data_IF_404343654441
#
_entry.id   IF_404343654441
#
_cell.length_a   1.000
_cell.length_b   1.000
_cell.length_c   1.000
_cell.angle_alpha   90.00
_cell.angle_beta   90.00
_cell.angle_gamma   90.00
#
_symmetry.space_group_name_H-M   'P 1'
#
loop_
_entity.id
_entity.type
_entity.pdbx_description
1 polymer ?
#
# COMPACT_ATOMS: atom_id res chain seq x y z
N UNK A 1 27.82 -4.42 -12.86
CA UNK A 1 26.59 -3.75 -12.28
C UNK A 1 25.97 -4.31 -10.82
N UNK A 2 25.64 -3.19 -10.43
CA UNK A 2 24.49 -2.99 -9.68
C UNK A 2 23.15 -3.70 -9.79
N UNK A 3 22.41 -4.42 -9.14
CA UNK A 3 21.31 -4.82 -9.31
C UNK A 3 20.14 -4.06 -8.92
N UNK A 4 19.05 -3.92 -9.19
CA UNK A 4 17.50 -3.23 -9.25
C UNK A 4 16.69 -4.59 -9.29
N UNK A 5 15.17 -3.68 -8.60
CA UNK A 5 14.22 -4.51 -8.54
C UNK A 5 13.50 -3.94 -9.60
N UNK A 6 12.63 -4.51 -10.43
CA UNK A 6 11.35 -3.86 -11.31
C UNK A 6 10.63 -3.20 -10.44
N UNK A 7 9.81 -2.22 -11.16
CA UNK A 7 8.94 -1.34 -10.57
C UNK A 7 7.99 -1.90 -9.93
N UNK A 8 7.04 -2.33 -9.92
CA UNK A 8 6.30 -3.58 -9.91
C UNK A 8 6.19 -4.40 -8.51
N UNK A 9 7.54 -4.93 -9.06
CA UNK A 9 7.91 -5.94 -7.50
C UNK A 9 8.39 -5.13 -6.59
N UNK A 10 9.02 -4.13 -6.60
CA UNK A 10 9.87 -3.48 -5.53
C UNK A 10 8.82 -2.96 -4.54
N UNK A 11 7.60 -2.45 -5.02
CA UNK A 11 6.55 -2.19 -4.21
C UNK A 11 6.11 -3.08 -3.17
N UNK A 12 6.67 -4.31 -3.01
CA UNK A 12 5.83 -5.53 -2.28
C UNK A 12 7.34 -6.18 -1.44
N UNK A 13 8.87 -5.14 -1.56
CA UNK A 13 9.18 -5.54 -0.87
C UNK A 13 9.60 -3.87 0.65
N UNK A 14 10.00 -4.17 1.76
CA UNK A 14 10.60 -3.12 2.72
C UNK A 14 10.99 -1.92 2.40
N UNK A 15 10.71 -1.31 2.75
CA UNK A 15 10.41 0.24 2.43
C UNK A 15 12.36 0.28 2.00
N UNK A 16 13.24 0.29 3.00
CA UNK A 16 14.48 0.11 2.75
C UNK A 16 14.72 -0.45 1.32
N UNK A 17 14.51 -1.22 1.05
CA UNK A 17 14.94 -2.56 -0.03
C UNK A 17 14.48 -1.27 -1.53
N UNK A 18 13.15 -0.87 -1.18
CA UNK A 18 12.81 0.49 -2.01
C UNK A 18 13.36 1.54 -2.24
N UNK A 19 14.10 2.16 -1.56
CA UNK A 19 14.85 3.31 -1.80
C UNK A 19 16.05 2.63 -2.02
N UNK A 20 16.68 1.40 -1.88
CA UNK A 20 18.29 1.10 -2.36
C UNK A 20 17.82 0.47 -3.67
N UNK A 21 16.61 0.02 -4.04
CA UNK A 21 17.07 -1.01 -5.78
C UNK A 21 15.74 -0.25 -6.24
N UNK A 22 14.54 0.88 -6.37
CA UNK A 22 13.98 1.21 -7.36
C UNK A 22 14.78 2.19 -7.92
N UNK A 23 14.29 1.76 -9.64
CA UNK A 23 14.94 2.30 -10.65
C UNK A 23 15.39 3.78 -10.57
N UNK A 24 13.89 4.71 -9.99
CA UNK A 24 13.56 6.03 -9.68
C UNK A 24 15.17 6.49 -8.95
N UNK A 25 15.84 5.78 -7.73
CA UNK A 25 16.62 6.28 -7.17
C UNK A 25 18.00 5.85 -7.40
N UNK A 26 18.38 4.49 -7.78
CA UNK A 26 19.18 4.34 -8.94
C UNK A 26 19.66 5.57 -9.90
N UNK A 27 21.47 6.15 -9.36
CA UNK A 27 21.83 6.96 -10.52
C UNK A 27 21.78 6.04 -11.75
N UNK A 28 21.93 6.99 -13.15
CA UNK A 28 21.91 6.49 -14.46
C UNK A 28 21.31 5.42 -14.78
N UNK A 29 19.65 5.02 -13.94
CA UNK A 29 18.98 4.42 -14.26
C UNK A 29 17.91 5.35 -15.46
N UNK A 30 17.23 5.35 -16.64
CA UNK A 30 15.88 5.48 -17.17
C UNK A 30 14.91 4.94 -16.73
N UNK A 31 14.17 5.62 -17.01
CA UNK A 31 12.31 4.87 -16.78
C UNK A 31 12.29 3.87 -17.64
N UNK A 32 11.84 2.60 -16.79
CA UNK A 32 11.96 1.25 -17.99
C UNK A 32 10.72 0.76 -16.87
N UNK A 33 10.14 -0.16 -17.70
CA UNK A 33 8.78 -0.51 -17.11
C UNK A 33 8.88 -1.57 -16.59
N UNK A 34 10.31 -2.42 -16.70
CA UNK A 34 10.83 -3.35 -15.61
C UNK A 34 10.44 -4.47 -15.95
N UNK A 35 9.22 -5.21 -16.17
CA UNK A 35 8.42 -5.78 -16.64
C UNK A 35 9.29 -6.54 -17.78
N UNK A 36 10.37 -6.73 -18.50
CA UNK A 36 10.96 -7.50 -19.81
C UNK A 36 10.79 -9.23 -19.30
N UNK A 37 11.27 -9.49 -18.33
CA UNK A 37 11.13 -10.73 -17.67
C UNK A 37 9.91 -11.06 -17.82
N UNK A 38 8.69 -10.37 -17.80
CA UNK A 38 7.55 -11.49 -17.66
C UNK A 38 6.36 -11.30 -19.55
N UNK A 39 7.42 -10.41 -20.05
CA UNK A 39 7.18 -10.52 -21.37
C UNK A 39 7.44 -11.91 -22.43
N UNK A 40 8.50 -12.52 -21.49
CA UNK A 40 8.59 -13.40 -22.26
C UNK A 40 7.88 -15.03 -21.95
N UNK A 41 6.84 -14.65 -21.10
CA UNK A 41 5.79 -15.28 -20.86
C UNK A 41 4.83 -15.91 -22.23
N UNK A 42 4.85 -14.65 -23.18
CA UNK A 42 3.88 -14.62 -24.62
C UNK A 42 4.50 -15.57 -25.52
N UNK A 43 5.82 -15.73 -25.14
CA UNK A 43 6.66 -16.72 -26.05
C UNK A 43 6.18 -18.00 -25.76
N UNK A 44 6.71 -18.27 -24.67
CA UNK A 44 6.77 -19.65 -23.64
C UNK A 44 5.54 -20.32 -23.96
N UNK A 45 4.26 -19.42 -23.42
CA UNK A 45 2.93 -20.25 -24.03
C UNK A 45 2.80 -20.44 -25.19
N UNK A 46 3.11 -20.58 -26.14
CA UNK A 46 2.96 -20.82 -27.24
C UNK A 46 4.10 -22.61 -27.30
N UNK A 47 4.60 -22.67 -26.73
CA UNK A 47 5.61 -23.94 -26.76
C UNK A 47 4.55 -24.82 -25.47
N UNK A 48 3.66 -24.27 -25.17
CA UNK A 48 3.04 -25.25 -24.00
C UNK A 48 2.19 -26.52 -24.54
N UNK A 49 1.81 -26.54 -25.49
CA UNK A 49 1.26 -26.95 -26.12
C UNK A 49 2.04 -28.60 -26.79
N UNK A 50 3.14 -27.98 -27.47
CA UNK A 50 4.10 -28.75 -27.76
C UNK A 50 4.89 -29.53 -26.42
N UNK A 51 5.21 -28.84 -25.63
CA UNK A 51 5.99 -29.68 -24.75
C UNK A 51 5.18 -30.23 -23.62
N UNK A 52 3.83 -30.52 -23.72
CA UNK A 52 3.05 -31.51 -22.89
C UNK A 52 3.20 -32.90 -22.86
N UNK A 53 3.33 -33.55 -23.80
CA UNK A 53 3.15 -34.62 -24.28
C UNK A 53 4.96 -35.31 -24.17
N UNK A 54 5.61 -34.60 -24.23
CA UNK A 54 7.63 -34.66 -24.05
C UNK A 54 7.57 -35.25 -21.88
N UNK A 55 8.43 -36.35 -22.31
CA UNK A 55 8.96 -37.25 -21.15
C UNK A 55 9.85 -35.85 -20.35
N UNK A 56 10.03 -35.84 -18.95
CA UNK A 56 10.59 -35.19 -18.08
C UNK A 56 11.90 -34.75 -18.92
N UNK A 57 13.08 -35.26 -19.13
CA UNK A 57 14.03 -34.88 -19.86
C UNK A 57 13.74 -34.18 -20.87
N UNK A 58 13.10 -34.66 -22.01
CA UNK A 58 13.19 -33.54 -23.05
C UNK A 58 12.51 -33.01 -23.01
N UNK A 59 11.60 -32.50 -22.12
CA UNK A 59 11.00 -30.93 -21.69
C UNK A 59 11.54 -30.29 -20.90
N UNK A 60 12.45 -30.87 -20.19
CA UNK A 60 13.28 -29.47 -19.72
C UNK A 60 14.38 -29.07 -20.79
N UNK A 61 15.30 -30.09 -21.51
CA UNK A 61 15.90 -29.18 -22.80
C UNK A 61 15.07 -28.52 -23.45
N UNK A 62 13.75 -28.62 -24.03
CA UNK A 62 12.99 -28.25 -25.05
C UNK A 62 12.55 -26.80 -24.55
N UNK A 63 12.32 -26.26 -23.25
CA UNK A 63 12.05 -25.34 -22.48
C UNK A 63 13.75 -24.26 -22.55
N UNK A 64 14.67 -25.09 -22.10
CA UNK A 64 15.55 -24.41 -22.05
C UNK A 64 16.71 -23.82 -23.35
N UNK A 65 16.06 -24.64 -24.35
CA UNK A 65 16.25 -24.20 -26.10
C UNK A 65 15.73 -23.37 -26.10
N UNK A 66 14.40 -22.96 -25.90
CA UNK A 66 13.42 -21.77 -25.81
C UNK A 66 13.84 -20.75 -25.39
N UNK A 67 14.04 -20.64 -24.60
CA UNK A 67 14.71 -19.79 -23.31
C UNK A 67 15.99 -19.08 -24.22
N UNK A 68 16.85 -20.05 -24.43
CA UNK A 68 18.22 -19.87 -25.02
C UNK A 68 18.12 -18.83 -26.39
N UNK A 69 17.21 -19.66 -27.19
CA UNK A 69 16.71 -18.60 -28.41
C UNK A 69 16.03 -17.59 -28.08
N UNK A 70 15.47 -17.13 -27.39
CA UNK A 70 14.71 -15.95 -27.16
C UNK A 70 15.58 -14.92 -26.03
N UNK A 71 16.62 -15.46 -25.28
CA UNK A 71 18.33 -14.52 -25.09
C UNK A 71 18.84 -14.06 -26.50
N UNK A 72 18.84 -15.06 -27.30
CA UNK A 72 19.61 -14.95 -28.72
C UNK A 72 18.78 -14.08 -29.38
N UNK A 73 17.72 -13.88 -29.67
CA UNK A 73 17.05 -12.50 -30.32
C UNK A 73 17.15 -11.75 -29.35
N UNK A 74 17.04 -11.71 -28.02
CA UNK A 74 17.45 -10.31 -27.69
C UNK A 74 18.79 -9.74 -27.99
N UNK A 75 19.68 -10.59 -27.34
CA UNK A 75 21.37 -10.04 -27.63
C UNK A 75 20.53 -9.74 -29.22
N UNK A 76 20.59 -10.11 -30.33
CA UNK A 76 20.34 -9.47 -31.78
C UNK A 76 19.98 -7.85 -32.04
N UNK A 77 18.48 -8.07 -31.32
CA UNK A 77 17.72 -6.60 -30.91
C UNK A 77 18.76 -5.52 -30.17
N UNK A 78 19.35 -5.89 -29.41
CA UNK A 78 19.80 -5.22 -27.96
C UNK A 78 20.13 -3.66 -28.32
N UNK A 79 21.06 -3.70 -29.41
CA UNK A 79 21.63 -2.27 -29.65
C UNK A 79 20.27 -1.13 -30.82
N UNK A 80 19.68 -2.04 -31.51
CA UNK A 80 18.51 -1.23 -31.95
C UNK A 80 17.05 -0.65 -30.49
N UNK A 81 17.08 -1.67 -29.56
CA UNK A 81 16.86 -1.45 -28.54
C UNK A 81 17.38 -0.45 -28.00
N UNK A 82 18.02 -0.25 -27.18
CA UNK A 82 18.82 0.71 -26.70
C UNK A 82 18.99 1.96 -27.21
N UNK A 83 19.00 2.02 -28.68
CA UNK A 83 18.98 3.09 -29.05
C UNK A 83 17.73 3.97 -29.40
N UNK A 84 16.63 3.34 -29.37
CA UNK A 84 15.30 3.45 -29.48
C UNK A 84 14.68 4.17 -27.89
N UNK A 85 15.41 3.65 -27.24
CA UNK A 85 15.10 4.02 -25.19
C UNK A 85 15.86 4.82 -25.23
N UNK A 86 17.35 5.04 -25.68
CA UNK A 86 18.22 5.81 -25.51
C UNK A 86 17.03 7.59 -25.84
N UNK A 87 16.88 7.48 -27.28
CA UNK A 87 16.14 8.70 -27.70
C UNK A 87 15.05 8.59 -27.74
N UNK A 88 14.53 7.90 -26.91
CA UNK A 88 12.57 8.41 -26.14
C UNK A 88 12.97 8.94 -24.85
N UNK A 89 13.96 8.88 -23.72
CA UNK A 89 14.26 8.95 -22.54
C UNK A 89 14.91 10.19 -22.80
N UNK A 90 15.74 10.42 -24.04
CA UNK A 90 16.32 11.96 -24.31
C UNK A 90 15.12 13.11 -24.49
N UNK A 91 14.30 12.77 -25.24
CA UNK A 91 12.77 13.47 -24.94
C UNK A 91 12.74 13.91 -23.69
N UNK A 92 12.29 12.86 -23.05
CA UNK A 92 11.39 13.24 -21.35
C UNK A 92 12.97 13.46 -20.48
N UNK A 93 13.86 12.95 -20.33
CA UNK A 93 15.13 14.19 -20.07
C UNK A 93 15.07 15.58 -20.21
N UNK A 94 14.44 16.01 -21.28
CA UNK A 94 14.84 17.55 -21.38
C UNK A 94 13.60 18.36 -20.95
N UNK A 95 12.62 17.44 -21.10
CA UNK A 95 11.10 18.08 -20.95
C UNK A 95 10.60 17.96 -18.99
N UNK A 96 11.53 16.88 -18.42
CA UNK A 96 11.91 16.97 -16.85
C UNK A 96 12.79 18.13 -16.53
N UNK A 97 14.07 18.22 -17.47
CA UNK A 97 14.99 19.27 -16.79
C UNK A 97 14.49 20.43 -16.93
N UNK A 98 13.71 20.75 -18.28
CA UNK A 98 12.71 22.40 -18.60
C UNK A 98 11.84 22.73 -16.96
N UNK A 99 11.03 21.45 -16.79
CA UNK A 99 10.12 21.40 -15.62
C UNK A 99 10.88 21.51 -14.10
N UNK A 100 11.92 20.70 -14.02
CA UNK A 100 12.61 20.83 -12.53
C UNK A 100 13.39 22.30 -12.56
N UNK A 101 14.03 22.77 -13.49
CA UNK A 101 14.17 24.49 -13.73
C UNK A 101 13.06 25.17 -13.03
N UNK A 102 11.59 25.52 -13.49
CA UNK A 102 10.83 26.23 -13.17
C UNK A 102 10.24 25.35 -11.58
N UNK A 103 10.25 24.86 -11.62
CA UNK A 103 10.00 23.96 -10.13
C UNK A 103 11.08 24.75 -9.45
N UNK A 104 11.86 24.46 -9.53
CA UNK A 104 13.43 24.92 -8.49
C UNK A 104 12.72 26.94 -8.45
N UNK A 105 12.95 27.24 -9.14
CA UNK A 105 12.84 28.80 -9.33
C UNK A 105 11.70 28.99 -8.12
N UNK A 106 10.14 27.95 -7.90
CA UNK A 106 9.55 29.00 -7.11
C UNK A 106 9.70 28.88 -5.90
N UNK A 107 11.19 28.15 -5.38
CA UNK A 107 11.32 28.12 -3.95
C UNK A 107 12.39 29.29 -3.67
N UNK A 108 13.10 29.70 -2.52
CA UNK A 108 14.07 30.87 -2.18
C UNK A 108 15.22 30.23 -2.26
N UNK A 109 16.43 31.18 -2.93
CA UNK A 109 17.70 31.20 -3.08
C UNK A 109 18.56 30.19 -1.70
N UNK A 110 18.04 30.58 -0.57
CA UNK A 110 18.55 30.30 0.50
C UNK A 110 17.78 28.79 0.90
N UNK A 111 16.91 28.26 0.53
CA UNK A 111 16.49 27.12 0.46
C UNK A 111 16.88 25.75 -0.35
N UNK A 112 17.11 26.46 -1.84
CA UNK A 112 17.67 25.79 -2.59
C UNK A 112 18.95 25.16 -2.33
N UNK A 113 19.84 26.44 -1.79
CA UNK A 113 21.59 26.34 -1.48
C UNK A 113 21.19 25.31 0.02
N UNK A 114 20.52 25.41 0.35
CA UNK A 114 20.34 23.95 1.55
C UNK A 114 20.40 22.10 0.93
N UNK A 115 18.76 22.76 0.01
CA UNK A 115 19.11 21.58 -0.92
C UNK A 115 20.00 20.50 -1.31
N UNK A 116 20.70 21.85 -2.05
CA UNK A 116 21.67 21.27 -3.04
C UNK A 116 23.00 21.32 -2.39
N UNK A 117 22.90 20.97 -1.20
CA UNK A 117 24.25 20.87 0.02
C UNK A 117 23.85 19.51 0.56
N UNK A 118 22.39 19.14 0.66
CA UNK A 118 22.29 17.59 0.51
C UNK A 118 22.96 16.82 -0.31
N UNK A 119 22.93 15.42 0.44
CA UNK A 119 23.44 14.11 -0.18
C UNK A 119 22.32 13.83 -1.02
N UNK A 120 22.23 13.82 -2.48
CA UNK A 120 21.26 13.15 -3.62
C UNK A 120 21.68 11.66 -3.51
N UNK A 121 21.95 10.85 -2.62
CA UNK A 121 22.66 9.41 -2.21
C UNK A 121 21.35 8.89 -1.32
N UNK A 122 21.30 7.31 -1.30
CA UNK A 122 20.81 6.57 -0.70
C UNK A 122 21.95 5.88 0.88
N UNK A 123 22.38 6.04 1.66
CA UNK A 123 22.70 6.03 2.65
C UNK A 123 22.53 5.05 3.74
N UNK A 124 23.42 3.75 4.40
CA UNK A 124 23.42 3.23 5.43
C UNK A 124 23.78 3.82 6.80
N UNK A 125 23.18 4.63 7.66
CA UNK A 125 23.76 4.74 8.80
C UNK A 125 22.93 4.02 9.77
N UNK A 126 24.14 3.16 11.06
CA UNK A 126 23.74 2.05 12.15
C UNK A 126 22.81 1.81 12.16
N UNK A 127 22.35 0.90 10.37
CA UNK A 127 21.65 -0.29 9.96
C UNK A 127 20.42 0.28 9.84
N UNK A 128 20.12 1.47 9.58
CA UNK A 128 19.13 2.17 9.15
C UNK A 128 19.55 2.73 7.59
N UNK A 129 18.27 2.48 6.09
CA UNK A 129 18.95 3.26 5.35
C UNK A 129 18.58 4.59 5.49
N UNK A 130 18.95 5.75 4.85
CA UNK A 130 18.53 7.23 5.09
C UNK A 130 18.45 7.61 3.30
N UNK A 131 17.06 8.15 3.13
CA UNK A 131 17.03 8.49 2.04
C UNK A 131 16.80 9.79 1.65
N UNK A 132 17.45 10.52 1.05
CA UNK A 132 16.70 11.63 0.88
C UNK A 132 15.35 11.61 -0.04
N UNK A 133 14.93 11.35 -0.43
CA UNK A 133 13.44 10.92 -1.16
C UNK A 133 12.56 10.94 -0.16
N UNK A 134 12.79 10.49 1.19
CA UNK A 134 11.68 10.12 2.42
C UNK A 134 11.15 11.64 3.16
N UNK A 135 10.17 11.87 3.26
CA UNK A 135 9.99 13.09 3.71
C UNK A 135 9.99 12.91 5.14
N UNK A 136 10.68 13.29 5.86
CA UNK A 136 11.34 13.28 7.53
C UNK A 136 10.08 13.77 8.52
N UNK A 137 8.79 12.98 8.15
CA UNK A 137 8.03 14.34 8.93
C UNK A 137 7.71 13.75 10.27
N UNK A 138 8.12 14.38 11.15
CA UNK A 138 7.99 14.52 13.02
C UNK A 138 6.92 14.10 13.33
N UNK A 139 5.67 14.49 13.28
CA UNK A 139 4.39 14.44 12.99
C UNK A 139 3.71 13.32 12.32
N UNK A 140 4.14 12.08 11.44
CA UNK A 140 3.70 11.47 10.56
C UNK A 140 2.20 10.72 11.17
N UNK A 141 0.96 10.61 10.58
CA UNK A 141 0.03 9.98 11.22
C UNK A 141 0.21 8.76 11.21
N UNK A 142 0.43 7.98 12.90
CA UNK A 142 0.48 6.97 13.50
C UNK A 142 0.04 5.89 12.04
N UNK A 143 0.72 4.95 11.63
CA UNK A 143 0.31 3.93 11.08
C UNK A 143 0.03 2.47 12.17
N UNK A 144 -0.45 1.29 11.49
CA UNK A 144 -0.20 0.26 12.41
C UNK A 144 0.60 -0.48 12.40
N UNK A 145 1.73 -0.10 11.44
CA UNK A 145 2.90 -1.32 11.42
C UNK A 145 3.83 -0.74 12.98
N UNK A 146 3.89 0.22 12.58
CA UNK A 146 4.62 1.61 13.65
C UNK A 146 3.40 1.56 15.41
N UNK A 147 2.99 1.09 15.17
CA UNK A 147 2.07 1.05 16.52
C UNK A 147 2.29 -0.63 17.21
N UNK A 148 2.27 -1.32 15.64
CA UNK A 148 2.49 -2.97 16.04
C UNK A 148 3.66 -2.60 16.70
N UNK A 149 4.76 -2.25 16.23
CA UNK A 149 6.60 -2.66 16.53
C UNK A 149 6.40 -1.96 17.82
N UNK A 150 5.99 -0.35 18.18
CA UNK A 150 5.81 -0.37 19.74
C UNK A 150 4.86 -0.90 20.81
N UNK A 151 4.04 -1.96 20.47
CA UNK A 151 3.99 -2.89 21.35
C UNK A 151 4.57 -3.71 21.25
N UNK A 152 4.86 -4.39 20.41
CA UNK A 152 6.10 -5.42 20.58
C UNK A 152 7.03 -5.18 21.84
N UNK A 153 7.69 -3.76 21.44
CA UNK A 153 9.13 -3.34 22.46
C UNK A 153 8.13 -3.33 24.31
N UNK A 154 6.92 -2.35 23.85
CA UNK A 154 6.06 -2.56 25.26
C UNK A 154 5.98 -3.66 25.74
N UNK A 155 5.29 -4.86 25.26
CA UNK A 155 5.21 -6.38 25.56
C UNK A 155 6.94 -7.10 26.26
N UNK A 156 7.96 -6.52 25.41
CA UNK A 156 9.55 -6.79 25.53
C UNK A 156 9.88 -6.40 27.24
N UNK A 157 9.63 -4.90 27.22
CA UNK A 157 9.84 -4.09 28.62
C UNK A 157 9.24 -4.93 29.54
N UNK A 158 7.81 -4.94 29.48
CA UNK A 158 6.91 -5.75 30.42
C UNK A 158 7.50 -6.98 30.98
N UNK A 159 8.15 -7.73 29.76
CA UNK A 159 8.80 -9.24 30.28
C UNK A 159 10.08 -8.99 30.82
N UNK A 160 10.92 -7.78 30.41
CA UNK A 160 12.19 -7.94 30.93
C UNK A 160 12.00 -7.24 32.39
N UNK A 161 10.69 -6.44 32.74
CA UNK A 161 10.54 -6.13 33.97
C UNK A 161 9.83 -7.36 35.22
N UNK A 162 10.09 -8.49 34.50
CA UNK A 162 9.29 -9.23 35.45
C UNK A 162 7.75 -9.65 35.37
N UNK A 163 7.28 -9.53 34.48
CA UNK A 163 5.79 -9.90 34.32
C UNK A 163 5.59 -10.75 33.06
N UNK A 164 4.42 -11.40 33.06
CA UNK A 164 4.50 -12.51 31.87
C UNK A 164 4.49 -12.02 30.31
N UNK A 165 4.87 -12.89 29.86
CA UNK A 165 4.70 -12.25 28.28
C UNK A 165 3.47 -12.29 28.27
N UNK A 166 2.72 -11.41 27.54
CA UNK A 166 1.10 -11.39 27.07
C UNK A 166 0.91 -12.15 25.59
N UNK A 167 1.57 -11.56 24.61
CA UNK A 167 1.85 -11.85 23.08
C UNK A 167 0.32 -11.46 22.90
N UNK A 168 -0.17 -10.41 23.54
CA UNK A 168 -1.55 -9.94 22.54
C UNK A 168 -0.72 -9.08 20.92
N UNK A 169 0.06 -8.38 21.25
CA UNK A 169 0.37 -7.28 20.04
C UNK A 169 0.39 -8.30 18.92
N UNK A 170 0.79 -9.47 19.01
CA UNK A 170 1.29 -10.78 18.28
C UNK A 170 0.24 -11.00 17.56
N UNK A 171 -0.95 -11.64 18.58
CA UNK A 171 -2.35 -12.21 18.70
C UNK A 171 -3.16 -10.79 17.87
N UNK A 172 -3.17 -9.61 18.19
CA UNK A 172 -4.10 -9.28 17.43
C UNK A 172 -4.06 -8.51 16.50
N UNK A 173 -2.28 -8.42 16.06
CA UNK A 173 -2.00 -8.13 14.61
C UNK A 173 -2.75 -9.18 13.75
N UNK A 174 -2.43 -10.33 14.14
CA UNK A 174 -2.93 -11.38 13.14
C UNK A 174 -4.76 -11.40 12.91
N UNK A 175 -5.25 -11.05 14.09
CA UNK A 175 -6.87 -10.83 14.22
C UNK A 175 -7.33 -10.09 13.53
N UNK A 176 -6.61 -8.47 13.00
CA UNK A 176 -7.03 -7.77 11.90
C UNK A 176 -6.08 -7.90 10.83
N UNK A 177 -5.24 -8.86 10.57
CA UNK A 177 -4.95 -9.39 9.52
C UNK A 177 -6.47 -10.55 8.41
N UNK A 178 -6.60 -11.30 9.45
CA UNK A 178 -7.76 -12.18 9.52
C UNK A 178 -9.31 -11.32 9.17
N UNK A 179 -9.28 -10.16 9.86
CA UNK A 179 -10.93 -9.10 9.66
C UNK A 179 -10.70 -8.23 8.14
N UNK A 180 -9.32 -8.22 7.57
CA UNK A 180 -9.19 -7.13 6.42
C UNK A 180 -9.38 -8.44 5.32
N UNK A 181 -8.94 -9.97 5.73
CA UNK A 181 -9.32 -10.63 4.49
C UNK A 181 -10.83 -11.21 4.68
N UNK A 182 -11.53 -10.98 5.57
CA UNK A 182 -12.67 -11.67 5.43
C UNK A 182 -13.47 -10.40 5.03
N UNK A 183 -13.35 -9.45 4.85
CA UNK A 183 -14.11 -8.02 4.45
C UNK A 183 -13.55 -8.08 2.64
N UNK A 184 -12.20 -8.34 2.22
CA UNK A 184 -12.32 -8.54 1.27
C UNK A 184 -12.81 -9.56 0.71
N UNK A 185 -12.75 -10.84 1.45
CA UNK A 185 -13.93 -11.60 0.60
C UNK A 185 -14.96 -11.44 0.31
N UNK A 186 -15.87 -10.63 1.65
CA UNK A 186 -17.19 -10.26 1.21
C UNK A 186 -17.28 -9.32 0.29
N UNK A 187 -16.30 -8.33 -0.07
CA UNK A 187 -16.35 -7.09 -0.99
C UNK A 187 -16.50 -7.69 -2.69
N UNK A 188 -16.03 -8.92 -2.45
CA UNK A 188 -15.61 -9.99 -3.69
C UNK A 188 -17.28 -10.46 -3.93
N UNK A 189 -17.64 -11.07 -2.63
CA UNK A 189 -19.26 -11.70 -3.45
C UNK A 189 -19.81 -11.12 -3.03
N UNK A 190 -19.77 -9.71 -2.71
CA UNK A 190 -20.88 -8.47 -2.65
C UNK A 190 -20.83 -8.05 -4.52
N UNK A 191 -20.05 -8.15 -5.00
CA UNK A 191 -20.02 -8.04 -6.50
C UNK A 191 -20.10 -9.69 -7.39
N UNK A 192 -20.63 -10.33 -6.70
CA UNK A 192 -21.39 -11.81 -7.51
C UNK A 192 -20.37 -11.80 -8.19
N UNK A 193 -18.68 -11.63 -7.89
CA UNK A 193 -17.53 -12.45 -8.40
C UNK A 193 -17.13 -13.43 -7.21
N UNK A 194 -16.61 -14.57 -8.09
CA UNK A 194 -16.21 -15.91 -7.55
C UNK A 194 -14.59 -15.23 -6.67
N UNK A 195 -14.44 -16.16 -5.69
CA UNK A 195 -13.23 -16.22 -4.56
C UNK A 195 -12.47 -17.57 -5.07
N UNK A 196 -11.66 -17.23 -5.18
CA UNK A 196 -10.48 -18.99 -5.07
C UNK A 196 -10.62 -19.50 -4.45
N UNK A 197 -10.82 -20.74 -4.67
CA UNK A 197 -10.90 -22.23 -3.81
C UNK A 197 -10.22 -22.29 -2.84
N UNK A 198 -8.41 -21.57 -3.47
CA UNK A 198 -7.53 -21.76 -2.65
C UNK A 198 -7.35 -20.76 -1.57
N UNK A 199 -7.97 -19.40 -2.36
CA UNK A 199 -8.17 -18.16 -1.15
C UNK A 199 -8.84 -18.58 0.18
N UNK A 200 -9.92 -19.25 -0.10
CA UNK A 200 -10.96 -19.46 0.69
C UNK A 200 -10.93 -20.63 1.49
N UNK A 201 -10.12 -21.56 1.28
CA UNK A 201 -9.58 -22.82 1.97
C UNK A 201 -8.47 -22.32 2.92
N UNK A 202 -7.89 -21.23 2.15
CA UNK A 202 -6.59 -21.14 3.52
C UNK A 202 -7.07 -19.89 4.35
N UNK A 203 -8.14 -19.14 4.30
CA UNK A 203 -8.61 -18.24 4.81
C UNK A 203 -9.23 -19.14 6.23
N UNK A 204 -9.80 -20.08 5.90
CA UNK A 204 -10.54 -21.00 6.55
C UNK A 204 -9.54 -21.75 7.63
N UNK A 205 -8.31 -22.56 7.29
CA UNK A 205 -7.61 -23.32 7.78
C UNK A 205 -6.36 -22.04 8.98
N UNK A 206 -6.36 -20.35 8.39
CA UNK A 206 -5.61 -19.73 9.31
C UNK A 206 -7.00 -19.28 10.51
N UNK A 207 -8.15 -19.12 10.36
CA UNK A 207 -9.37 -18.89 11.34
C UNK A 207 -9.22 -19.99 12.28
N UNK A 208 -9.14 -21.36 11.49
CA UNK A 208 -9.06 -22.29 12.76
C UNK A 208 -7.76 -22.70 13.57
N UNK A 209 -6.75 -21.77 12.96
CA UNK A 209 -5.51 -22.14 13.77
C UNK A 209 -5.72 -20.69 14.56
N UNK A 210 -6.64 -19.61 14.45
CA UNK A 210 -6.68 -18.39 15.15
C UNK A 210 -7.71 -18.74 16.55
N UNK A 211 -8.81 -19.65 15.96
CA UNK A 211 -9.49 -20.20 17.31
C UNK A 211 -8.88 -21.22 18.66
N UNK A 212 -7.85 -21.61 17.72
CA UNK A 212 -7.36 -22.19 19.00
C UNK A 212 -6.00 -21.59 19.65
N UNK A 213 -5.49 -20.65 18.77
CA UNK A 213 -4.83 -19.49 19.61
C UNK A 213 -5.35 -18.63 20.42
N UNK A 214 -6.62 -18.06 20.16
CA UNK A 214 -7.73 -17.46 21.08
C UNK A 214 -7.99 -18.30 22.14
N UNK A 215 -8.64 -19.53 22.14
CA UNK A 215 -9.12 -20.27 23.24
C UNK A 215 -7.74 -20.57 24.73
N UNK A 216 -5.85 -20.58 23.84
CA UNK A 216 -4.99 -20.50 24.89
C UNK A 216 -4.85 -19.06 25.69
N UNK A 217 -5.19 -17.91 24.68
CA UNK A 217 -4.72 -16.36 25.31
C UNK A 217 -5.95 -15.97 25.87
N UNK A 218 -7.24 -16.33 25.75
CA UNK A 218 -8.57 -15.29 26.41
C UNK A 218 -8.88 -16.93 26.50
N UNK A 219 -8.62 -17.20 28.06
CA UNK A 219 -9.06 -17.88 28.84
C UNK A 219 -10.95 -17.54 29.12
N UNK A 220 -11.04 -16.52 29.34
CA UNK A 220 -12.32 -15.96 29.55
C UNK A 220 -13.30 -15.66 28.43
N UNK A 221 -12.81 -16.61 27.16
CA UNK A 221 -13.82 -16.22 26.08
C UNK A 221 -14.19 -18.06 25.67
N UNK A 222 -13.96 -18.75 26.51
CA UNK A 222 -14.09 -20.22 26.11
C UNK A 222 -15.32 -20.20 25.81
N UNK A 223 -16.80 -19.91 26.17
CA UNK A 223 -18.02 -20.20 26.15
C UNK A 223 -18.17 -19.57 24.79
N UNK A 224 -17.65 -18.45 24.07
CA UNK A 224 -18.21 -17.79 22.81
C UNK A 224 -17.23 -18.39 21.84
N UNK A 225 -16.23 -18.82 21.77
CA UNK A 225 -14.92 -19.28 20.96
C UNK A 225 -15.63 -20.58 20.46
N UNK A 226 -16.47 -21.47 21.17
CA UNK A 226 -16.89 -22.80 21.04
C UNK A 226 -17.61 -23.29 19.73
N UNK A 227 -18.21 -22.07 18.84
CA UNK A 227 -18.64 -22.47 17.73
C UNK A 227 -17.88 -22.73 16.60
N UNK A 228 -17.75 -24.08 15.79
CA UNK A 228 -17.41 -24.85 14.47
C UNK A 228 -17.28 -23.89 13.53
N UNK A 229 -16.12 -22.94 12.67
CA UNK A 229 -16.16 -22.34 11.71
C UNK A 229 -17.20 -23.08 10.11
N UNK A 230 -17.78 -22.62 9.87
CA UNK A 230 -18.62 -23.30 8.52
C UNK A 230 -16.71 -23.05 7.23
N UNK A 231 -16.77 -24.32 6.83
CA UNK A 231 -15.90 -24.27 5.80
C UNK A 231 -16.33 -24.03 4.40
N UNK A 232 -18.27 -23.78 4.14
CA UNK A 232 -18.31 -22.88 3.19
C UNK A 232 -18.37 -21.11 3.47
N UNK A 233 -18.55 -20.57 4.37
CA UNK A 233 -18.76 -19.56 4.79
C UNK A 233 -17.67 -19.05 6.01
N UNK A 234 -16.08 -18.91 5.66
CA UNK A 234 -15.16 -18.53 6.64
C UNK A 234 -15.36 -17.04 6.80
N UNK A 235 -15.46 -16.32 5.74
CA UNK A 235 -16.03 -14.86 5.91
C UNK A 235 -17.27 -14.07 6.53
N UNK A 236 -17.40 -15.36 7.60
CA UNK A 236 -18.92 -14.78 8.26
C UNK A 236 -18.10 -15.21 9.58
N UNK A 237 -17.14 -15.67 9.97
CA UNK A 237 -17.04 -16.76 11.28
C UNK A 237 -16.50 -15.47 12.06
N UNK A 238 -17.39 -15.30 13.51
CA UNK A 238 -16.76 -14.10 13.96
C UNK A 238 -15.29 -14.39 14.60
N UNK A 239 -14.81 -13.06 14.61
CA UNK A 239 -12.40 -13.18 15.06
C UNK A 239 -13.20 -12.88 16.76
N UNK A 240 -13.86 -12.69 17.31
CA UNK A 240 -14.18 -12.19 18.97
C UNK A 240 -12.58 -11.07 19.20
N UNK A 241 -12.93 -10.60 18.20
CA UNK A 241 -11.64 -9.29 18.61
C UNK A 241 -12.37 -8.32 19.93
N UNK A 242 -11.54 -7.75 20.86
CA UNK A 242 -12.41 -7.16 22.11
C UNK A 242 -12.98 -5.61 21.41
N UNK A 243 -12.76 -4.90 20.25
CA UNK A 243 -13.51 -4.31 19.40
C UNK A 243 -15.18 -4.40 19.00
N UNK A 244 -14.93 -5.76 19.09
CA UNK A 244 -17.01 -6.78 19.11
C UNK A 244 -17.30 -6.89 19.96
N UNK A 245 -16.90 -6.61 21.14
CA UNK A 245 -17.73 -6.77 22.57
C UNK A 245 -18.38 -5.20 23.17
N UNK A 246 -19.49 -5.27 23.74
CA UNK A 246 -19.49 -3.87 24.22
C UNK A 246 -19.05 -3.88 25.91
N UNK A 247 -18.69 -2.26 26.08
CA UNK A 247 -17.69 -1.69 27.25
C UNK A 247 -17.62 -2.42 28.34
N UNK A 248 -19.00 -3.14 28.42
CA UNK A 248 -19.49 -3.34 30.27
C UNK A 248 -18.93 -4.77 29.97
N UNK A 249 -19.15 -6.00 28.69
CA UNK A 249 -18.91 -6.67 28.21
C UNK A 249 -17.04 -7.78 28.22
N UNK A 250 -16.64 -6.21 27.94
CA UNK A 250 -14.92 -5.84 28.06
C UNK A 250 -14.28 -6.34 29.16
N UNK A 251 -15.27 -5.21 29.85
CA UNK A 251 -14.25 -4.99 31.58
C UNK A 251 -14.65 -6.74 31.98
N UNK A 252 -16.08 -7.12 31.83
CA UNK A 252 -16.47 -8.22 32.42
C UNK A 252 -15.37 -9.60 32.41
N UNK A 253 -15.08 -9.33 30.92
CA UNK A 253 -13.88 -10.16 30.00
C UNK A 253 -12.65 -10.33 30.82
N UNK A 254 -12.26 -9.09 31.00
CA UNK A 254 -11.27 -8.62 31.59
C UNK A 254 -10.53 -8.00 30.70
N UNK A 255 -10.47 -7.56 29.26
CA UNK A 255 -9.98 -7.24 27.78
C UNK A 255 -9.85 -5.97 27.82
N UNK A 256 -9.36 -5.24 29.22
CA UNK A 256 -9.29 -4.07 28.69
C UNK A 256 -7.68 -3.37 28.64
N UNK A 257 -6.76 -4.15 28.85
CA UNK A 257 -5.26 -4.23 28.47
C UNK A 257 -5.61 -4.49 26.66
N UNK A 258 -5.75 -5.86 26.50
CA UNK A 258 -5.81 -5.85 24.74
C UNK A 258 -6.92 -4.95 23.88
N UNK A 259 -7.79 -4.03 24.85
CA UNK A 259 -8.78 -3.44 23.90
C UNK A 259 -7.95 -2.30 23.63
N UNK A 260 -7.02 -1.49 24.49
CA UNK A 260 -6.33 -0.46 24.60
C UNK A 260 -5.32 -0.89 23.68
N UNK A 261 -4.86 -1.84 23.50
CA UNK A 261 -3.63 -2.42 22.16
C UNK A 261 -4.28 -2.35 20.93
N UNK A 262 -5.09 -2.84 20.70
CA UNK A 262 -6.23 -2.66 20.00
C UNK A 262 -6.53 -1.66 19.24
N UNK A 263 -7.34 -0.87 19.89
CA UNK A 263 -7.42 0.65 19.78
C UNK A 263 -6.19 1.21 19.13
N UNK A 264 -5.00 1.07 19.87
CA UNK A 264 -3.63 1.69 19.07
C UNK A 264 -3.47 0.99 17.69
N UNK A 265 -3.41 0.12 17.69
CA UNK A 265 -3.61 -0.74 16.33
C UNK A 265 -4.44 -0.33 14.65
N UNK A 266 -5.84 -0.27 15.42
CA UNK A 266 -6.63 0.15 14.59
C UNK A 266 -6.60 2.01 14.42
N UNK A 267 -6.01 2.35 15.27
CA UNK A 267 -5.98 4.05 14.63
C UNK A 267 -4.73 4.05 13.38
N UNK A 268 -3.51 2.87 13.73
CA UNK A 268 -2.44 3.04 13.21
C UNK A 268 -3.25 2.94 11.51
N UNK A 269 -4.59 1.46 11.46
CA UNK A 269 -5.42 1.22 10.45
C UNK A 269 -5.96 2.26 9.73
N UNK A 270 -6.81 2.58 10.27
CA UNK A 270 -7.00 3.55 9.76
C UNK A 270 -6.96 5.18 9.16
N UNK A 271 -5.63 5.07 10.02
CA UNK A 271 -4.52 5.89 8.72
C UNK A 271 -4.06 5.50 7.23
N UNK A 272 -3.73 4.54 8.06
CA UNK A 272 -3.17 3.65 6.31
C UNK A 272 -4.06 3.37 5.19
N UNK A 273 -5.53 2.75 5.71
CA UNK A 273 -6.29 2.63 5.00
C UNK A 273 -6.77 4.10 4.63
N UNK A 274 -6.85 5.19 5.24
CA UNK A 274 -7.41 7.07 4.24
C UNK A 274 -6.18 7.20 3.34
N UNK A 275 -4.89 7.18 3.77
CA UNK A 275 -3.93 6.86 2.96
C UNK A 275 -4.12 6.59 1.70
N UNK A 276 -4.77 4.94 1.52
CA UNK A 276 -4.41 4.12 0.69
C UNK A 276 -6.11 4.72 -0.35
N UNK A 277 -6.88 5.13 0.42
CA UNK A 277 -8.18 5.55 -0.52
C UNK A 277 -7.45 7.02 -1.01
N UNK A 278 -7.05 7.83 -0.32
CA UNK A 278 -6.44 8.92 -1.08
C UNK A 278 -5.54 8.79 -2.36
N UNK A 279 -4.70 7.87 -2.20
CA UNK A 279 -3.65 7.23 -3.10
C UNK A 279 -4.74 6.47 -4.55
N UNK A 280 -5.45 6.08 -3.92
CA UNK A 280 -6.63 4.91 -5.18
C UNK A 280 -7.80 6.27 -5.68
N UNK A 281 -7.75 7.49 -5.19
CA UNK A 281 -8.54 8.63 -6.01
C UNK A 281 -7.51 9.19 -6.88
N UNK A 282 -6.27 9.62 -6.36
CA UNK A 282 -5.31 10.01 -7.43
C UNK A 282 -4.94 9.16 -8.36
N UNK A 283 -5.11 8.63 -8.04
CA UNK A 283 -4.58 7.32 -9.44
C UNK A 283 -5.59 6.99 -10.00
N UNK A 284 -6.50 7.06 -9.73
CA UNK A 284 -8.24 6.96 -10.67
C UNK A 284 -8.29 8.44 -11.51
N UNK A 285 -8.10 9.69 -10.56
CA UNK A 285 -8.50 10.56 -11.39
C UNK A 285 -7.07 11.14 -12.88
N UNK A 286 -5.71 10.49 -12.16
CA UNK A 286 -4.65 10.53 -13.19
C UNK A 286 -5.01 9.88 -14.25
N UNK A 287 -5.64 8.52 -13.94
CA UNK A 287 -5.85 7.59 -15.46
C UNK A 287 -7.14 7.58 -16.05
N UNK A 288 -8.23 8.78 -15.34
CA UNK A 288 -9.80 9.17 -16.06
C UNK A 288 -8.53 10.21 -17.42
N UNK A 289 -7.72 10.92 -16.76
CA UNK A 289 -7.34 12.24 -17.55
C UNK A 289 -6.23 11.61 -18.43
N UNK A 290 -5.59 10.57 -17.87
CA UNK A 290 -4.56 9.83 -19.19
C UNK A 290 -5.72 9.28 -20.48
N UNK A 291 -6.90 8.66 -20.28
CA UNK A 291 -7.48 8.14 -20.86
C UNK A 291 -8.20 9.04 -21.86
N UNK A 292 -8.61 10.47 -21.41
CA UNK A 292 -9.28 11.67 -21.90
C UNK A 292 -8.62 12.12 -22.94
N UNK A 293 -7.29 12.16 -22.66
CA UNK A 293 -5.88 12.44 -23.86
C UNK A 293 -5.19 12.06 -24.80
N UNK A 294 -4.57 10.46 -23.94
CA UNK A 294 -3.99 9.81 -24.80
C UNK A 294 -4.69 8.44 -25.79
N UNK A 295 -5.89 7.95 -25.33
CA UNK A 295 -6.31 7.22 -25.77
C UNK A 295 -7.19 7.34 -26.93
N UNK A 296 -7.34 6.97 -27.66
CA UNK A 296 -8.19 6.68 -28.99
C UNK A 296 -8.57 4.82 -29.75
N UNK A 297 -9.67 5.13 -30.28
CA UNK A 297 -10.29 4.07 -31.58
C UNK A 297 -10.84 2.99 -30.37
N UNK A 298 -11.90 2.13 -30.76
CA UNK A 298 -12.58 1.38 -29.69
C UNK A 298 -11.75 0.11 -28.65
N UNK A 299 -10.67 -0.56 -29.13
CA UNK A 299 -10.42 -1.79 -28.40
C UNK A 299 -9.53 -1.34 -27.12
N UNK A 300 -8.65 -0.39 -27.30
CA UNK A 300 -8.10 0.83 -26.60
C UNK A 300 -8.90 1.56 -25.41
N UNK A 301 -10.11 2.01 -25.95
CA UNK A 301 -11.15 2.29 -24.87
C UNK A 301 -11.84 1.59 -23.86
N UNK A 302 -12.14 0.17 -24.20
CA UNK A 302 -12.28 -0.68 -23.96
C UNK A 302 -11.73 -1.29 -22.67
N UNK A 303 -10.51 -1.47 -23.05
CA UNK A 303 -9.57 -1.73 -22.02
C UNK A 303 -9.09 -0.51 -21.17
N UNK A 304 -9.18 0.79 -21.67
CA UNK A 304 -8.95 1.78 -20.19
C UNK A 304 -10.23 1.71 -19.58
N UNK A 305 -11.30 1.06 -20.19
CA UNK A 305 -12.87 1.59 -19.34
C UNK A 305 -12.39 0.41 -18.21
N UNK A 306 -12.05 -0.92 -18.79
CA UNK A 306 -12.06 -1.99 -17.65
C UNK A 306 -10.96 -1.72 -16.16
N UNK A 307 -9.84 -0.89 -16.98
CA UNK A 307 -9.02 -0.81 -16.00
C UNK A 307 -9.29 0.78 -14.93
N UNK A 308 -10.42 1.24 -15.66
CA UNK A 308 -10.66 2.40 -14.11
C UNK A 308 -12.37 1.64 -13.64
N UNK A 309 -12.50 0.94 -13.92
CA UNK A 309 -13.07 0.28 -13.12
C UNK A 309 -12.75 -0.68 -12.12
N UNK A 310 -11.44 -0.72 -12.15
CA UNK A 310 -10.88 -1.70 -11.17
C UNK A 310 -10.36 -0.72 -10.10
N UNK A 311 -9.51 0.15 -10.65
CA UNK A 311 -9.56 1.35 -10.02
C UNK A 311 -10.41 2.20 -8.97
N UNK A 312 -11.98 2.08 -9.45
CA UNK A 312 -13.05 2.04 -8.77
C UNK A 312 -13.07 1.63 -7.93
N UNK A 313 -12.92 0.36 -8.01
CA UNK A 313 -13.24 -0.75 -6.93
C UNK A 313 -12.02 -0.66 -6.24
N UNK A 314 -10.50 -0.42 -6.41
CA UNK A 314 -9.85 -0.11 -5.16
C UNK A 314 -10.38 1.00 -4.35
N UNK A 315 -10.85 2.20 -4.79
CA UNK A 315 -11.49 3.38 -4.05
C UNK A 315 -12.60 3.09 -3.15
N UNK A 316 -13.19 2.06 -3.60
CA UNK A 316 -14.62 1.36 -2.79
C UNK A 316 -13.93 0.50 -1.62
N UNK A 317 -13.32 -0.54 -2.07
CA UNK A 317 -12.55 -1.12 -1.27
C UNK A 317 -11.51 -0.25 -0.02
N UNK A 318 -10.58 0.33 -0.33
CA UNK A 318 -9.64 1.43 0.77
C UNK A 318 -11.25 2.38 1.50
N UNK A 319 -12.60 2.63 1.12
CA UNK A 319 -13.06 3.44 1.66
C UNK A 319 -13.90 2.37 2.85
N UNK A 320 -14.53 1.17 2.17
CA UNK A 320 -14.92 0.07 3.53
C UNK A 320 -14.70 -0.46 4.54
N UNK A 321 -12.77 -0.82 4.23
CA UNK A 321 -11.60 -0.85 5.06
C UNK A 321 -11.45 0.17 6.09
N UNK A 322 -11.10 1.45 6.01
CA UNK A 322 -11.54 2.72 6.85
C UNK A 322 -12.89 2.52 7.53
N UNK A 323 -13.92 2.29 7.01
CA UNK A 323 -15.35 2.52 7.45
C UNK A 323 -15.17 1.22 8.44
N UNK A 324 -14.96 0.21 8.61
CA UNK A 324 -14.86 -1.04 9.30
C UNK A 324 -13.69 -0.62 10.65
N UNK A 325 -12.64 -0.25 10.55
CA UNK A 325 -11.42 0.31 11.29
C UNK A 325 -12.08 1.72 12.05
N UNK A 326 -12.81 2.21 11.79
CA UNK A 326 -13.42 3.21 12.55
C UNK A 326 -14.22 3.22 13.72
N UNK A 327 -15.33 1.84 12.84
CA UNK A 327 -16.37 1.25 13.47
C UNK A 327 -15.92 0.50 14.75
N UNK A 328 -15.27 -0.13 14.49
CA UNK A 328 -14.11 -0.91 15.83
C UNK A 328 -13.42 0.04 16.81
N UNK A 329 -13.46 1.29 16.17
CA UNK A 329 -12.22 2.41 17.14
C UNK A 329 -13.85 2.99 17.77
N UNK A 330 -14.94 3.38 17.43
CA UNK A 330 -15.98 3.99 18.39
C UNK A 330 -16.57 2.89 19.07
N UNK A 331 -16.59 1.73 18.80
CA UNK A 331 -16.74 0.65 19.84
C UNK A 331 -15.40 0.24 21.20
N UNK A 332 -14.56 0.46 20.55
CA UNK A 332 -13.42 0.43 21.40
C UNK A 332 -13.36 1.92 22.35
N UNK A 333 -13.83 3.10 22.05
CA UNK A 333 -14.19 4.54 22.89
C UNK A 333 -13.90 5.74 22.02
N UNK A 334 -13.49 5.66 20.75
CA UNK A 334 -13.27 6.84 19.94
C UNK A 334 -14.63 7.58 20.04
N UNK A 335 -14.39 9.00 20.56
CA UNK A 335 -15.88 10.02 20.24
C UNK A 335 -16.37 10.05 19.13
N UNK A 336 -17.44 9.48 18.74
CA UNK A 336 -18.02 9.88 17.36
C UNK A 336 -17.96 11.41 16.73
N UNK A 337 -17.60 12.22 16.96
CA UNK A 337 -18.01 13.81 16.86
C UNK A 337 -15.55 13.73 16.53
N UNK A 338 -15.29 12.58 16.35
CA UNK A 338 -13.31 13.05 16.43
C UNK A 338 -13.78 13.73 15.10
N UNK A 339 -12.84 15.34 15.27
CA UNK A 339 -12.22 15.70 14.27
C UNK A 339 -11.37 15.05 13.26
N UNK A 340 -10.48 14.59 13.79
CA UNK A 340 -9.65 13.40 12.93
C UNK A 340 -9.75 12.77 11.99
N UNK A 341 -10.74 11.48 12.78
CA UNK A 341 -11.10 10.25 12.01
C UNK A 341 -12.85 9.98 11.94
N UNK A 342 -13.25 11.24 11.00
CA UNK A 342 -14.32 11.42 10.69
C UNK A 342 -15.20 10.37 9.80
N UNK A 343 -16.52 10.15 9.62
CA UNK A 343 -17.20 9.09 8.86
C UNK A 343 -17.37 9.38 7.34
N UNK A 344 -16.89 8.47 6.48
CA UNK A 344 -16.86 9.03 5.48
C UNK A 344 -18.25 8.38 4.34
N UNK A 345 -18.34 9.53 3.42
CA UNK A 345 -19.40 9.48 2.68
C UNK A 345 -19.31 8.76 1.23
N UNK A 346 -19.61 7.81 1.21
CA UNK A 346 -19.66 7.11 0.20
C UNK A 346 -19.55 7.69 -1.03
N UNK A 347 -20.53 8.37 -1.54
CA UNK A 347 -21.02 9.25 -2.42
C UNK A 347 -19.72 10.19 -2.61
N UNK A 348 -19.21 10.49 -1.93
CA UNK A 348 -17.92 11.56 -1.68
C UNK A 348 -16.48 11.49 -2.20
N UNK A 349 -16.29 10.03 -2.48
CA UNK A 349 -14.78 9.45 -2.92
C UNK A 349 -14.57 10.15 -4.07
N UNK A 350 -14.25 11.31 -3.99
CA UNK A 350 -13.68 11.95 -4.94
C UNK A 350 -12.45 13.26 -4.27
N UNK A 351 -11.46 13.66 -5.20
CA UNK A 351 -10.43 15.17 -5.21
C UNK A 351 -10.49 15.39 -6.19
N UNK A 352 -9.99 17.06 -5.81
CA UNK A 352 -9.21 17.89 -6.83
C UNK A 352 -7.76 17.10 -7.42
N UNK A 353 -8.03 16.93 -8.60
CA UNK A 353 -6.56 16.73 -9.33
C UNK A 353 -5.61 18.00 -9.27
N UNK A 354 -5.01 17.82 -8.71
CA UNK A 354 -4.05 18.83 -8.23
C UNK A 354 -2.81 18.60 -9.46
N UNK A 355 -2.65 17.39 -9.96
CA UNK A 355 -1.31 17.69 -11.25
C UNK A 355 -2.12 18.52 -12.32
N UNK A 356 -3.37 19.27 -12.24
CA UNK A 356 -3.57 20.16 -13.44
C UNK A 356 -3.72 21.27 -12.65
N UNK A 357 -3.33 22.61 -13.69
CA UNK A 357 -3.68 24.22 -13.83
C UNK A 357 -5.25 24.19 -12.86
N UNK A 358 -5.54 24.98 -11.85
CA UNK A 358 -7.23 25.09 -11.51
C UNK A 358 -8.02 25.78 -12.65
N UNK A 359 -9.05 25.01 -12.56
CA UNK A 359 -10.19 25.63 -13.34
C UNK A 359 -11.41 27.10 -13.04
N UNK A 360 -11.85 27.35 -14.37
CA UNK A 360 -12.34 29.02 -13.47
C UNK A 360 -13.75 28.23 -12.94
N UNK A 361 -14.08 28.59 -11.61
CA UNK A 361 -15.20 27.69 -10.97
C UNK A 361 -14.49 26.53 -9.65
N UNK A 362 -12.96 25.94 -9.66
CA UNK A 362 -12.46 25.12 -8.99
C UNK A 362 -12.28 26.06 -7.41
N UNK A 363 -12.20 27.01 -6.66
CA UNK A 363 -12.68 27.79 -5.70
C UNK A 363 -13.80 27.70 -5.09
N UNK A 364 -14.79 27.04 -5.43
CA UNK A 364 -16.24 27.40 -5.26
C UNK A 364 -16.31 25.45 -4.69
N UNK A 365 -15.53 24.36 -5.24
CA UNK A 365 -15.31 22.95 -5.00
C UNK A 365 -14.93 22.79 -3.34
N UNK A 366 -15.16 22.43 -2.23
CA UNK A 366 -13.84 22.11 -1.23
C UNK A 366 -14.13 20.82 -1.58
N UNK A 367 -13.05 20.25 -0.98
CA UNK A 367 -12.13 18.79 -0.84
C UNK A 367 -12.96 17.61 0.23
N UNK A 368 -13.27 16.74 -0.05
CA UNK A 368 -13.46 16.13 1.03
C UNK A 368 -12.60 16.07 2.47
N UNK A 369 -12.91 15.87 3.15
CA UNK A 369 -12.24 15.99 4.71
C UNK A 369 -10.74 15.14 5.25
N UNK A 370 -11.01 14.19 3.90
CA UNK A 370 -10.37 13.03 4.37
C UNK A 370 -8.72 13.52 3.67
N UNK A 371 -8.91 14.50 2.82
CA UNK A 371 -7.77 15.35 2.11
C UNK A 371 -7.17 15.97 3.20
N UNK A 372 -7.37 16.21 4.48
CA UNK A 372 -6.63 17.30 5.59
C UNK A 372 -6.34 16.14 6.08
N UNK A 373 -6.71 15.26 6.68
CA UNK A 373 -6.61 14.04 8.02
C UNK A 373 -4.44 13.92 8.39
N UNK A 374 -4.02 14.59 6.62
CA UNK A 374 -2.07 14.32 6.40
C UNK A 374 -1.51 15.75 7.15
N UNK A 375 -3.02 16.56 7.52
CA UNK A 375 -2.44 17.74 8.46
C UNK A 375 -2.59 17.71 9.74
N UNK A 376 -1.03 17.72 10.76
CA UNK A 376 -1.54 17.51 12.04
C UNK A 376 -2.14 18.77 12.80
N UNK A 377 -3.40 18.67 13.18
CA UNK A 377 -4.34 19.67 13.38
C UNK A 377 -3.68 20.07 14.84
N UNK A 378 -2.52 20.71 15.31
CA UNK A 378 -2.18 21.60 16.07
C UNK A 378 -0.69 22.43 15.45
N UNK A 379 -0.45 21.99 14.10
CA UNK A 379 0.96 22.60 13.95
C UNK A 379 0.61 23.93 14.07
N UNK A 380 1.09 24.87 14.59
CA UNK A 380 1.61 26.30 14.67
C UNK A 380 2.18 26.66 12.93
N UNK A 381 2.47 27.94 12.66
CA UNK A 381 2.40 28.24 11.68
C UNK A 381 3.69 28.02 10.76
N UNK A 382 4.57 27.52 12.00
CA UNK A 382 5.73 27.43 11.95
C UNK A 382 6.10 26.06 11.28
N UNK A 383 5.49 25.15 12.08
CA UNK A 383 5.35 23.81 12.07
C UNK A 383 4.82 23.21 10.75
N UNK A 384 3.76 24.14 10.22
CA UNK A 384 3.08 24.13 9.01
C UNK A 384 4.30 24.31 7.91
N UNK A 385 5.06 25.16 7.54
CA UNK A 385 5.56 25.96 6.92
C UNK A 385 7.16 24.65 7.12
N UNK A 386 7.29 24.34 8.25
CA UNK A 386 8.26 23.19 8.28
C UNK A 386 8.13 21.54 7.54
N UNK A 387 6.58 21.25 7.98
CA UNK A 387 6.51 19.87 7.06
C UNK A 387 6.19 20.47 5.90
N UNK A 388 5.52 21.52 5.17
CA UNK A 388 5.33 21.85 4.07
C UNK A 388 6.83 21.66 2.92
N UNK A 389 7.88 22.36 3.51
CA UNK A 389 9.17 22.71 3.53
C UNK A 389 10.00 21.25 3.38
N UNK A 390 9.63 19.99 4.71
CA UNK A 390 10.35 18.71 4.33
C UNK A 390 9.54 17.65 2.74
N UNK A 391 8.13 18.19 2.96
CA UNK A 391 7.51 17.44 1.46
C UNK A 391 7.81 18.10 0.33
N UNK A 392 8.11 19.49 0.36
CA UNK A 392 8.78 20.25 -1.15
C UNK A 392 10.17 19.53 -1.55
N UNK A 393 11.18 19.73 -0.29
CA UNK A 393 12.39 18.96 -0.12
C UNK A 393 12.13 17.46 -0.93
N UNK A 394 11.37 16.61 -0.05
CA UNK A 394 11.51 15.20 -0.67
C UNK A 394 11.04 15.14 -2.18
N UNK A 395 10.26 15.86 -2.76
CA UNK A 395 9.62 16.15 -4.31
C UNK A 395 10.51 16.65 -5.03
N UNK A 396 11.48 17.86 -4.59
CA UNK A 396 12.54 18.04 -5.29
C UNK A 396 13.98 17.30 -5.32
N UNK A 397 13.78 16.30 -4.49
CA UNK A 397 15.16 15.08 -4.33
C UNK A 397 14.40 14.03 -5.47
N UNK A 398 13.29 13.82 -5.72
CA UNK A 398 12.66 12.60 -6.47
C UNK A 398 12.36 13.39 -8.23
N UNK A 399 11.73 14.64 -8.08
CA UNK A 399 12.02 15.04 -9.82
C UNK A 399 13.46 15.62 -10.42
#
# INVERSE_FOLDING_TARGET
MRGAVPKVHVKNHIKACQHLWAFNFLRYSGETYGEMIETAWAENNQATSSTKEMNDGHRHDTLDNLTNYWNWCKLLRITEQLKAQYSQNLKHLKAQESQFVEQSARYPEELLAKWKKMSDVVYEEKGKVISPFEAKLKDAPPTQRKAYEKLLDDEKINWLSGKDLTGNAQFLNQGLELEERQVRVCMILSEKKKVSAADQRKLYTDLVEWQATHLRLCLSLHGENTQLIDPALPESAPLNLPSLFPQHTRAWLNLGTMAAEEYSLRKGQAHDTLESLQLAIQTYNFNVDFKKSNIRGQGANTQAQDYLKMLEADKKNAAVEYTCAREALLNLGLPANDKILRELNHTKLHGKNMAKPPKLSDSKKEDPWFWNVGHPKAMSEKEEREWQTELNRAKWFRD
#
